data_IF_394910869391
#
_entry.id   IF_394910869391
#
_cell.length_a   1.000
_cell.length_b   1.000
_cell.length_c   1.000
_cell.angle_alpha   90.00
_cell.angle_beta   90.00
_cell.angle_gamma   90.00
#
_symmetry.space_group_name_H-M   'P 1'
#
loop_
_entity.id
_entity.type
_entity.pdbx_description
1 polymer ?
#
# COMPACT_ATOMS: atom_id res chain seq x y z
N UNK A 1 9.53 -2.51 -7.32
CA UNK A 1 9.92 -1.69 -8.32
C UNK A 1 9.89 -2.28 -9.96
N UNK A 2 10.15 -3.22 -10.39
CA UNK A 2 9.72 -3.60 -11.44
C UNK A 2 8.31 -4.06 -11.59
N UNK A 3 7.72 -4.83 -10.81
CA UNK A 3 6.07 -4.73 -10.61
C UNK A 3 5.13 -3.50 -10.96
N UNK A 4 5.65 -2.71 -10.22
CA UNK A 4 5.31 -1.28 -10.23
C UNK A 4 5.12 0.04 -11.57
N UNK A 5 6.75 -0.24 -12.22
CA UNK A 5 6.88 -0.08 -13.23
C UNK A 5 6.11 -0.63 -14.22
N UNK A 6 5.98 -2.33 -14.39
CA UNK A 6 5.25 -2.33 -15.67
C UNK A 6 3.69 -2.36 -15.07
N UNK A 7 3.49 -2.38 -14.36
CA UNK A 7 1.45 -2.96 -13.78
C UNK A 7 1.07 -1.27 -13.00
N UNK A 8 2.12 -0.47 -12.58
CA UNK A 8 1.28 0.55 -12.09
C UNK A 8 0.62 1.43 -12.83
N UNK A 9 0.37 1.83 -14.00
CA UNK A 9 -0.70 2.82 -15.21
C UNK A 9 -1.67 1.84 -15.34
N UNK A 10 -1.27 0.65 -14.86
CA UNK A 10 -2.96 -0.67 -15.53
C UNK A 10 -3.68 -0.42 -14.08
N UNK A 11 -2.82 -0.88 -12.93
CA UNK A 11 -3.78 -0.89 -11.17
C UNK A 11 -3.35 -0.13 -10.42
N UNK A 12 -2.09 0.48 -10.65
CA UNK A 12 -1.66 1.31 -9.45
C UNK A 12 -0.56 0.76 -8.63
N UNK A 13 -0.37 -0.51 -9.08
CA UNK A 13 0.74 -1.71 -8.37
C UNK A 13 0.62 -2.31 -7.26
N UNK A 14 -0.87 -2.13 -6.45
CA UNK A 14 -0.41 -1.98 -5.27
C UNK A 14 0.31 -2.98 -4.49
N UNK A 15 -0.17 -4.09 -5.25
CA UNK A 15 0.50 -5.73 -4.98
C UNK A 15 0.51 -6.26 -3.23
N UNK A 16 -0.41 -5.81 -2.45
CA UNK A 16 -0.07 -5.57 -0.86
C UNK A 16 -1.71 -5.06 -0.27
N UNK A 17 -2.36 -6.13 0.59
CA UNK A 17 -3.31 -5.69 0.74
C UNK A 17 -3.26 -4.58 2.00
N UNK A 18 -2.53 -4.43 2.75
CA UNK A 18 -2.21 -2.60 3.39
C UNK A 18 -2.16 -1.71 2.61
N UNK A 19 -1.67 -2.06 1.38
CA UNK A 19 -1.27 -0.76 0.61
C UNK A 19 -2.94 -0.37 -0.07
N UNK A 20 -3.78 -1.70 -0.67
CA UNK A 20 -4.92 -1.19 -0.79
C UNK A 20 -5.63 -1.40 0.40
N UNK A 21 -5.93 -1.33 1.40
CA UNK A 21 -6.84 -1.03 2.45
C UNK A 21 -6.71 0.32 3.06
N UNK A 22 -5.25 0.71 2.74
CA UNK A 22 -5.04 2.28 2.88
C UNK A 22 -5.64 3.48 1.56
N UNK A 23 -5.71 2.80 0.84
CA UNK A 23 -5.95 3.89 -0.11
C UNK A 23 -7.51 3.50 -0.33
N UNK A 24 -8.34 2.48 0.06
CA UNK A 24 -9.35 2.61 -0.03
C UNK A 24 -9.65 3.61 1.40
N UNK A 25 -8.72 3.66 2.64
CA UNK A 25 -9.33 4.25 3.35
C UNK A 25 -9.35 5.77 3.39
N UNK A 26 -7.72 6.32 2.56
CA UNK A 26 -7.77 7.41 1.44
C UNK A 26 -9.27 7.52 0.25
N UNK A 27 -9.67 7.21 0.32
CA UNK A 27 -10.78 7.01 -0.68
C UNK A 27 -10.27 7.42 -2.10
N UNK A 28 -9.17 6.89 -2.39
CA UNK A 28 -8.26 6.87 -3.42
C UNK A 28 -9.14 5.64 -4.62
N UNK A 29 -9.34 4.60 -4.35
CA UNK A 29 -10.59 3.15 -4.61
C UNK A 29 -11.91 2.97 -4.11
N UNK A 30 -12.42 2.43 -4.72
CA UNK A 30 -13.34 2.41 -4.22
C UNK A 30 -13.55 0.37 -3.32
N UNK A 31 -14.43 0.67 -2.51
CA UNK A 31 -14.68 -0.39 -1.20
C UNK A 31 -14.42 -2.01 -2.50
N UNK A 32 -15.00 -1.70 -3.03
CA UNK A 32 -15.03 -3.09 -4.35
C UNK A 32 -14.22 -3.16 -4.79
N UNK A 33 -13.49 -2.74 -5.60
CA UNK A 33 -12.11 -2.23 -6.07
C UNK A 33 -10.94 -2.93 -5.00
N UNK A 34 -11.24 -2.42 -3.73
CA UNK A 34 -10.15 -2.64 -3.02
C UNK A 34 -10.38 -4.17 -2.65
N UNK A 35 -11.61 -4.71 -2.36
CA UNK A 35 -11.64 -6.12 -2.33
C UNK A 35 -11.42 -6.86 -3.32
N UNK A 36 -11.44 -6.67 -4.29
CA UNK A 36 -11.09 -7.37 -6.00
C UNK A 36 -9.27 -7.70 -5.81
N UNK A 37 -8.56 -6.30 -5.03
CA UNK A 37 -7.32 -6.24 -5.13
C UNK A 37 -6.98 -7.30 -4.23
N UNK A 38 -7.60 -7.43 -2.85
CA UNK A 38 -7.27 -8.18 -1.67
C UNK A 38 -7.15 -9.74 -1.95
N UNK A 39 -8.45 -9.89 -2.76
CA UNK A 39 -8.59 -11.20 -2.88
C UNK A 39 -7.28 -11.55 -4.05
N UNK A 40 -7.11 -10.95 -5.22
CA UNK A 40 -6.34 -11.18 -6.48
C UNK A 40 -4.63 -11.61 -5.60
N UNK A 41 -4.59 -10.53 -4.80
CA UNK A 41 -3.33 -10.59 -4.29
C UNK A 41 -2.83 -12.17 -3.26
N UNK A 42 -4.05 -12.16 -2.61
CA UNK A 42 -3.84 -13.70 -1.93
C UNK A 42 -3.85 -14.66 -2.82
N UNK A 43 -4.71 -14.85 -3.36
CA UNK A 43 -4.49 -16.12 -4.29
C UNK A 43 -3.53 -15.87 -5.03
N UNK A 44 -2.76 -14.73 -5.87
CA UNK A 44 -1.05 -15.11 -6.20
C UNK A 44 -0.40 -15.27 -5.22
N UNK A 45 -0.24 -14.79 -4.33
CA UNK A 45 0.82 -14.87 -3.37
C UNK A 45 1.02 -16.26 -2.95
N UNK A 46 -0.69 -16.92 -2.73
CA UNK A 46 -0.42 -18.61 -2.51
C UNK A 46 -0.20 -19.23 -3.81
N UNK A 47 -0.65 -18.52 -5.02
CA UNK A 47 0.27 -19.72 -5.88
C UNK A 47 1.79 -19.60 -6.25
N UNK A 48 2.05 -18.39 -5.78
CA UNK A 48 3.32 -17.80 -5.92
C UNK A 48 4.53 -19.06 -4.83
N UNK A 49 3.90 -18.95 -3.72
CA UNK A 49 4.02 -20.04 -2.79
C UNK A 49 4.44 -21.19 -2.84
N UNK A 50 3.63 -21.87 -3.41
CA UNK A 50 3.42 -23.56 -4.18
C UNK A 50 4.47 -23.24 -4.81
N UNK A 51 4.34 -22.51 -6.08
CA UNK A 51 5.37 -22.28 -7.22
C UNK A 51 6.83 -22.60 -6.73
N UNK A 52 7.27 -21.46 -5.87
CA UNK A 52 8.53 -21.78 -5.26
C UNK A 52 8.63 -23.09 -4.45
N UNK A 53 7.54 -23.42 -3.85
CA UNK A 53 8.04 -24.97 -3.42
C UNK A 53 8.43 -25.93 -3.89
N UNK A 54 7.54 -26.15 -5.37
CA UNK A 54 7.46 -27.11 -6.39
C UNK A 54 8.77 -26.89 -6.95
N UNK A 55 9.21 -26.07 -7.20
CA UNK A 55 10.35 -25.39 -8.02
C UNK A 55 11.64 -25.42 -7.28
N UNK A 56 11.71 -25.36 -6.00
CA UNK A 56 12.67 -25.41 -5.07
C UNK A 56 13.39 -26.73 -4.64
N UNK A 57 14.79 -27.45 -5.05
CA UNK A 57 14.90 -28.82 -4.96
C UNK A 57 15.03 -28.79 -2.92
N UNK A 58 14.59 -29.98 -2.40
CA UNK A 58 14.32 -30.56 -1.00
C UNK A 58 15.83 -29.92 -0.16
N UNK A 59 16.87 -29.69 -0.98
CA UNK A 59 17.96 -29.34 0.42
C UNK A 59 17.88 -27.90 0.50
N UNK A 60 17.34 -27.27 -0.38
CA UNK A 60 17.51 -25.65 -0.66
C UNK A 60 15.58 -25.31 -0.21
N UNK A 61 14.83 -25.87 0.27
CA UNK A 61 13.70 -25.68 0.66
C UNK A 61 13.74 -24.78 2.00
N UNK A 62 14.41 -24.84 2.76
CA UNK A 62 14.85 -24.39 4.15
C UNK A 62 12.85 -23.86 5.02
N UNK A 63 12.92 -22.68 5.39
CA UNK A 63 11.38 -22.16 6.01
C UNK A 63 10.56 -21.51 4.48
N UNK A 64 11.18 -21.64 3.42
CA UNK A 64 9.76 -21.21 2.31
C UNK A 64 10.30 -19.35 2.28
N UNK A 65 11.05 -19.01 3.09
CA UNK A 65 10.76 -17.30 3.04
C UNK A 65 9.61 -16.95 3.88
N UNK A 66 9.51 -17.66 4.92
CA UNK A 66 8.04 -17.40 6.00
C UNK A 66 8.75 -16.25 7.46
N UNK A 67 7.72 -15.61 7.25
CA UNK A 67 7.83 -14.45 8.25
C UNK A 67 7.90 -15.07 9.32
N UNK A 68 8.95 -14.81 10.43
CA UNK A 68 8.87 -15.17 11.69
C UNK A 68 9.85 -14.31 12.32
N UNK A 69 9.42 -13.90 14.26
CA UNK A 69 9.77 -13.37 15.03
C UNK A 69 11.71 -13.64 15.14
N UNK A 70 12.19 -12.74 15.44
CA UNK A 70 13.89 -13.05 15.50
C UNK A 70 13.69 -13.51 16.38
N UNK A 71 15.00 -14.26 17.23
CA UNK A 71 15.49 -14.52 18.55
C UNK A 71 15.60 -13.46 19.57
N UNK A 72 14.72 -13.75 21.01
CA UNK A 72 14.62 -12.78 21.45
C UNK A 72 13.22 -11.46 21.11
N UNK A 73 12.99 -11.07 20.04
CA UNK A 73 11.67 -10.66 19.77
C UNK A 73 10.35 -10.72 20.27
N UNK A 74 9.62 -9.77 21.08
CA UNK A 74 8.31 -10.24 21.43
C UNK A 74 7.02 -9.73 20.20
N UNK A 75 6.48 -10.33 20.87
CA UNK A 75 5.23 -9.88 19.50
C UNK A 75 4.56 -8.13 19.87
N UNK A 76 5.23 -7.60 20.76
CA UNK A 76 4.88 -6.35 20.89
C UNK A 76 6.01 -5.57 20.12
N UNK A 77 7.05 -5.55 20.22
CA UNK A 77 8.81 -5.44 19.36
C UNK A 77 7.88 -5.43 17.87
N UNK A 78 7.37 -6.87 17.23
CA UNK A 78 7.15 -7.51 16.24
C UNK A 78 6.07 -6.55 15.74
N UNK A 79 5.19 -6.47 15.89
CA UNK A 79 3.92 -5.63 15.73
C UNK A 79 4.50 -4.17 15.54
N UNK A 80 5.20 -3.75 16.56
CA UNK A 80 5.78 -2.31 16.09
C UNK A 80 6.70 -1.89 15.55
N UNK A 81 7.66 -2.73 14.36
CA UNK A 81 8.58 -2.93 14.00
C UNK A 81 7.35 -2.86 12.72
N UNK A 82 6.36 -3.89 12.13
CA UNK A 82 5.68 -4.13 10.90
C UNK A 82 4.48 -2.99 10.79
N UNK A 83 4.63 -2.37 11.86
CA UNK A 83 3.75 -1.20 12.00
C UNK A 83 4.52 0.26 11.13
N UNK A 84 5.94 0.34 11.64
CA UNK A 84 6.39 1.02 10.95
C UNK A 84 6.88 1.44 9.87
N UNK A 85 7.33 -0.02 9.19
CA UNK A 85 8.06 -0.21 8.30
C UNK A 85 6.66 0.06 7.29
N UNK A 86 5.46 -0.32 7.34
CA UNK A 86 4.63 -0.44 6.62
C UNK A 86 4.26 1.07 6.49
N UNK A 87 3.98 1.80 7.76
CA UNK A 87 3.43 3.10 7.26
C UNK A 87 4.55 4.25 6.85
N UNK A 88 5.97 3.85 6.67
CA UNK A 88 6.78 4.09 6.03
C UNK A 88 6.75 4.28 4.64
N UNK A 89 6.47 3.29 4.17
CA UNK A 89 6.06 2.34 2.40
C UNK A 89 4.95 3.10 2.26
N UNK A 90 3.94 2.65 3.07
CA UNK A 90 2.51 3.08 2.69
C UNK A 90 2.63 5.16 2.51
N UNK A 91 3.32 6.13 3.51
CA UNK A 91 3.64 7.18 3.39
C UNK A 91 4.41 7.67 1.88
N UNK A 92 5.70 6.72 1.32
CA UNK A 92 6.20 6.90 0.17
C UNK A 92 5.27 6.84 -0.96
N UNK A 93 4.28 5.66 -0.80
CA UNK A 93 3.61 5.61 -2.10
C UNK A 93 2.46 6.64 -2.45
N UNK A 94 1.64 7.24 -1.22
CA UNK A 94 1.17 8.07 -0.76
C UNK A 94 1.90 9.75 -1.40
N UNK A 95 3.16 9.94 -1.23
CA UNK A 95 3.69 10.73 -1.24
C UNK A 95 4.20 10.93 -2.90
N UNK A 96 4.83 9.93 -3.62
CA UNK A 96 4.79 9.52 -4.91
C UNK A 96 3.98 9.70 -5.79
N UNK A 97 3.22 9.12 -5.43
CA UNK A 97 2.05 9.13 -6.00
C UNK A 97 0.75 10.11 -6.26
N UNK A 98 0.99 11.26 -5.76
CA UNK A 98 0.23 12.02 -5.38
C UNK A 98 -0.36 13.00 -6.69
N UNK A 99 -1.07 13.15 -7.45
CA UNK A 99 -1.41 13.92 -8.35
C UNK A 99 -0.68 16.03 -8.09
N UNK A 100 -1.06 15.90 -7.04
CA UNK A 100 -0.88 17.45 -6.69
C UNK A 100 1.07 17.31 -6.93
N UNK A 101 1.69 16.72 -6.66
CA UNK A 101 3.21 16.40 -6.47
C UNK A 101 3.83 17.16 -7.90
N UNK A 102 4.73 17.81 -8.36
CA UNK A 102 5.24 18.10 -9.01
C UNK A 102 5.54 16.95 -10.15
N UNK A 103 5.76 16.17 -11.21
CA UNK A 103 6.69 15.21 -11.49
C UNK A 103 7.81 15.15 -11.68
N UNK A 104 8.36 14.40 -10.75
CA UNK A 104 9.99 14.09 -10.37
C UNK A 104 10.28 13.19 -9.36
N UNK A 105 11.43 12.53 -10.68
CA UNK A 105 11.75 11.15 -10.16
C UNK A 105 10.75 10.09 -10.59
N UNK A 106 11.03 8.56 -10.58
CA UNK A 106 10.30 7.55 -10.53
C UNK A 106 9.40 7.14 -9.17
N UNK A 107 8.63 7.19 -9.28
CA UNK A 107 8.00 6.53 -8.34
C UNK A 107 7.89 5.49 -7.84
N UNK A 108 7.80 3.90 -9.05
CA UNK A 108 8.45 2.79 -8.87
C UNK A 108 9.93 2.39 -8.21
N UNK A 109 10.41 3.66 -8.18
CA UNK A 109 12.27 3.43 -7.87
C UNK A 109 12.05 3.76 -6.66
N UNK A 110 11.34 4.64 -6.21
CA UNK A 110 11.31 5.29 -4.56
C UNK A 110 10.74 4.10 -3.91
N UNK A 111 9.73 3.79 -4.50
CA UNK A 111 8.53 2.61 -3.46
C UNK A 111 9.75 1.39 -3.32
N UNK A 112 10.74 1.18 -4.52
CA UNK A 112 10.87 0.06 -4.61
C UNK A 112 12.73 0.29 -2.88
N UNK A 113 13.15 1.67 -3.49
CA UNK A 113 13.74 1.25 -2.15
C UNK A 113 13.16 1.38 -0.65
N UNK A 114 12.23 2.14 -1.03
CA UNK A 114 11.64 2.12 0.40
C UNK A 114 11.07 0.61 1.31
N UNK A 115 10.78 -0.58 0.34
CA UNK A 115 10.84 -1.61 0.34
C UNK A 115 12.38 -2.60 1.10
N UNK A 116 13.30 -2.08 0.10
CA UNK A 116 14.33 -2.73 -0.08
C UNK A 116 15.20 -2.01 2.02
N UNK A 117 14.73 -0.53 2.40
CA UNK A 117 15.36 -0.20 3.47
C UNK A 117 14.64 -0.97 4.76
N UNK A 118 13.13 -0.81 4.23
CA UNK A 118 12.27 -1.76 4.91
C UNK A 118 12.86 -3.36 5.92
N UNK A 119 13.18 -4.07 4.60
CA UNK A 119 13.93 -5.29 4.71
C UNK A 119 15.47 -5.47 5.26
N UNK A 120 16.27 -3.83 5.26
CA UNK A 120 17.38 -3.51 6.02
C UNK A 120 17.26 -3.50 7.04
N UNK A 121 16.22 -2.78 7.26
CA UNK A 121 16.05 -2.69 8.66
C UNK A 121 14.93 -3.68 9.31
N UNK A 122 14.00 -4.51 9.20
CA UNK A 122 12.88 -5.43 9.39
C UNK A 122 13.26 -7.05 9.58
N UNK A 123 14.32 -7.37 8.57
CA UNK A 123 14.92 -8.62 8.46
C UNK A 123 15.10 -9.73 9.86
N UNK A 124 16.10 -9.00 10.56
CA UNK A 124 15.90 -9.58 11.86
C UNK A 124 15.26 -9.73 13.03
N UNK A 125 14.43 -8.63 13.08
CA UNK A 125 13.14 -8.59 14.00
C UNK A 125 12.51 -9.52 13.18
N UNK A 126 11.34 -9.75 12.30
CA UNK A 126 10.11 -10.26 11.92
C UNK A 126 10.45 -10.56 10.46
N UNK A 127 11.34 -10.75 9.88
CA UNK A 127 10.97 -11.22 8.53
C UNK A 127 10.45 -10.29 7.25
N UNK A 128 10.71 -9.02 8.29
CA UNK A 128 10.48 -7.72 7.21
C UNK A 128 9.23 -8.41 6.17
N UNK A 129 7.71 -8.14 6.94
CA UNK A 129 6.67 -8.99 5.70
C UNK A 129 6.12 -7.41 5.31
N UNK A 130 5.81 -6.12 5.56
CA UNK A 130 5.00 -4.91 5.30
C UNK A 130 3.88 -5.15 4.44
N UNK A 131 3.69 -6.35 4.15
CA UNK A 131 2.90 -6.89 3.05
C UNK A 131 1.69 -8.29 3.73
N UNK A 132 0.54 -8.39 4.35
CA UNK A 132 -0.31 -9.34 4.53
C UNK A 132 -0.07 -10.33 3.29
N UNK A 133 -0.50 -10.23 2.16
CA UNK A 133 -0.22 -11.80 1.58
C UNK A 133 0.89 -12.48 1.12
N UNK A 134 2.23 -11.15 1.13
CA UNK A 134 3.55 -11.80 0.88
C UNK A 134 3.65 -13.14 2.36
N UNK A 135 3.21 -12.61 3.27
CA UNK A 135 3.62 -13.47 4.78
C UNK A 135 2.68 -14.86 4.46
N UNK A 136 0.74 -14.30 3.81
CA UNK A 136 0.61 -15.40 3.89
C UNK A 136 1.16 -16.96 3.03
N UNK A 137 1.54 -16.18 1.67
CA UNK A 137 1.75 -16.97 0.54
C UNK A 137 2.79 -18.05 1.08
N UNK A 138 3.76 -17.95 2.02
CA UNK A 138 4.75 -18.52 2.16
C UNK A 138 4.36 -19.27 3.17
N UNK A 139 3.59 -18.91 4.49
CA UNK A 139 2.88 -19.44 5.60
C UNK A 139 2.03 -20.97 4.52
N UNK A 140 1.35 -20.52 3.83
CA UNK A 140 0.48 -21.43 3.49
C UNK A 140 1.45 -22.45 2.74
N UNK A 141 2.25 -22.17 1.92
CA UNK A 141 3.01 -23.00 1.64
C UNK A 141 3.98 -24.36 2.32
N UNK A 142 4.35 -23.36 3.29
CA UNK A 142 5.58 -24.08 4.47
C UNK A 142 4.93 -24.83 5.84
N UNK A 143 3.01 -24.39 5.59
CA UNK A 143 2.27 -24.88 7.03
C UNK A 143 3.03 -24.59 8.04
N UNK A 144 3.37 -23.04 8.18
CA UNK A 144 4.02 -21.88 9.43
C UNK A 144 3.18 -20.81 9.65
N UNK A 145 2.33 -21.14 10.80
CA UNK A 145 1.19 -20.16 11.36
C UNK A 145 1.78 -19.25 12.49
N UNK A 146 3.13 -19.65 12.93
CA UNK A 146 3.44 -19.15 14.50
C UNK A 146 3.12 -17.07 14.32
N UNK A 147 2.53 -16.56 15.11
CA UNK A 147 2.24 -15.39 15.71
C UNK A 147 1.97 -14.52 14.20
N UNK A 148 1.33 -15.19 13.44
CA UNK A 148 0.87 -14.45 11.81
C UNK A 148 -0.02 -13.74 11.57
N UNK A 149 -1.11 -12.97 12.89
CA UNK A 149 -1.69 -11.98 13.03
C UNK A 149 -0.88 -10.79 13.20
N UNK A 150 0.41 -10.87 13.51
CA UNK A 150 1.50 -9.86 13.65
C UNK A 150 1.35 -9.12 11.93
N UNK A 151 1.51 -10.08 11.08
CA UNK A 151 1.52 -9.49 9.83
C UNK A 151 0.56 -8.98 8.95
N UNK A 152 -0.64 -9.43 9.59
CA UNK A 152 -1.69 -8.37 9.39
C UNK A 152 -2.47 -7.55 9.53
N UNK A 153 -2.33 -7.43 11.22
CA UNK A 153 -2.53 -6.13 11.78
C UNK A 153 -1.91 -5.55 11.55
N UNK A 154 -0.07 -5.36 12.12
CA UNK A 154 0.69 -4.34 12.18
C UNK A 154 0.69 -3.83 10.94
N UNK A 155 1.04 -4.20 9.74
CA UNK A 155 1.13 -3.83 8.37
C UNK A 155 -0.24 -3.00 7.97
N UNK A 156 -1.55 -3.18 8.23
CA UNK A 156 -2.76 -2.56 8.45
C UNK A 156 -2.72 -1.23 8.99
N UNK A 157 -2.45 -1.77 9.98
CA UNK A 157 -2.58 -0.93 10.86
C UNK A 157 -1.22 0.71 10.15
N UNK A 158 -0.54 0.54 10.16
CA UNK A 158 0.53 1.36 9.94
C UNK A 158 0.07 2.02 8.56
N UNK A 159 -0.35 1.03 7.62
CA UNK A 159 -0.99 1.19 6.38
C UNK A 159 -1.97 2.42 6.61
N UNK A 160 -3.25 2.37 7.47
CA UNK A 160 -4.35 3.27 7.71
C UNK A 160 -3.84 4.34 8.57
N UNK A 161 -2.66 4.13 9.44
CA UNK A 161 -2.28 5.87 10.11
C UNK A 161 -1.26 6.35 8.89
N UNK A 162 -0.89 5.45 8.00
CA UNK A 162 -0.45 6.61 6.96
C UNK A 162 -1.31 7.11 5.86
N UNK A 163 -2.06 6.61 5.51
CA UNK A 163 -3.53 7.12 4.87
C UNK A 163 -4.22 8.52 5.66
N UNK A 164 -4.11 8.32 6.81
CA UNK A 164 -4.96 9.35 8.07
C UNK A 164 -3.59 10.09 8.17
N UNK A 165 -2.64 10.05 8.01
CA UNK A 165 -1.68 11.34 8.35
C UNK A 165 -1.60 12.26 6.96
N UNK A 166 -1.69 11.67 5.49
CA UNK A 166 -1.21 11.77 4.26
C UNK A 166 -2.72 12.89 4.46
N UNK A 167 -3.79 12.55 4.67
CA UNK A 167 -4.93 13.25 4.15
C UNK A 167 -5.44 14.29 5.15
N UNK A 168 -4.63 14.18 6.31
CA UNK A 168 -5.44 15.18 7.18
C UNK A 168 -4.21 16.11 7.57
N UNK A 169 -2.89 15.61 7.72
CA UNK A 169 -1.89 16.79 8.07
C UNK A 169 -0.83 17.34 6.64
N UNK A 170 -0.52 16.12 6.02
CA UNK A 170 0.19 16.13 5.21
C UNK A 170 -0.38 16.84 3.97
N UNK A 171 -0.82 16.20 3.07
CA UNK A 171 -1.82 16.94 2.27
C UNK A 171 -4.04 16.95 2.78
N UNK A 172 -4.00 17.69 3.38
CA UNK A 172 -5.30 17.89 3.60
C UNK A 172 -6.20 18.30 2.57
N UNK A 173 -7.67 18.05 2.37
CA UNK A 173 -8.26 18.09 1.16
C UNK A 173 -8.69 19.54 1.95
N UNK A 174 -8.55 20.43 0.41
CA UNK A 174 -8.09 21.93 1.00
C UNK A 174 -10.20 21.75 0.81
N UNK A 175 -10.66 21.12 -0.17
CA UNK A 175 -12.32 21.81 -0.55
C UNK A 175 -11.83 22.12 -1.69
N UNK A 176 -13.11 22.60 -2.31
CA UNK A 176 -12.95 23.72 -3.02
C UNK A 176 -13.61 25.11 -2.84
N UNK A 177 -12.32 25.84 -2.43
CA UNK A 177 -11.89 27.06 -1.28
C UNK A 177 -12.86 27.98 -1.89
N UNK A 178 -12.97 28.17 -3.56
CA UNK A 178 -13.88 29.68 -3.64
C UNK A 178 -14.86 29.16 -5.18
N UNK A 179 -15.61 29.49 -5.36
CA UNK A 179 -16.93 28.78 -6.40
C UNK A 179 -16.09 29.22 -8.19
N UNK A 180 -15.02 30.10 -7.97
CA UNK A 180 -14.28 30.25 -9.12
C UNK A 180 -13.50 28.79 -9.79
N UNK A 181 -12.52 28.32 -8.61
CA UNK A 181 -11.82 26.82 -8.58
C UNK A 181 -12.80 25.85 -9.08
N UNK A 182 -13.86 25.62 -8.69
CA UNK A 182 -14.85 24.43 -8.95
C UNK A 182 -15.47 25.09 -10.45
N UNK A 183 -15.66 26.53 -10.57
CA UNK A 183 -15.90 26.44 -12.29
C UNK A 183 -14.71 26.01 -13.31
N UNK A 184 -13.77 26.19 -12.85
CA UNK A 184 -12.50 26.37 -13.56
C UNK A 184 -12.32 24.45 -13.81
N UNK A 185 -12.84 24.13 -12.72
CA UNK A 185 -12.32 22.78 -12.81
C UNK A 185 -13.25 21.99 -13.98
N UNK A 186 -14.80 22.20 -13.60
CA UNK A 186 -15.74 21.44 -14.58
C UNK A 186 -15.83 22.23 -15.87
N UNK A 187 -14.75 23.57 -16.24
CA UNK A 187 -14.92 23.80 -17.45
C UNK A 187 -13.04 22.79 -17.95
N UNK A 188 -12.40 22.43 -17.31
CA UNK A 188 -11.24 21.54 -17.63
C UNK A 188 -11.52 19.98 -17.79
N UNK A 189 -12.96 19.86 -17.10
CA UNK A 189 -13.11 18.59 -16.97
C UNK A 189 -14.33 18.32 -18.42
N UNK A 190 -14.92 19.34 -18.50
CA UNK A 190 -15.86 19.24 -19.63
C UNK A 190 -16.02 20.16 -20.29
N UNK A 191 -15.12 20.10 -21.42
CA UNK A 191 -14.77 21.32 -22.32
C UNK A 191 -16.18 21.63 -23.35
N UNK A 192 -16.28 22.59 -23.12
CA UNK A 192 -17.66 23.60 -24.47
C UNK A 192 -19.09 23.60 -23.58
N UNK A 193 -18.93 22.93 -21.80
CA UNK A 193 -20.12 23.15 -21.18
C UNK A 193 -20.01 24.73 -20.84
N UNK A 194 -21.28 25.14 -20.62
CA UNK A 194 -21.72 26.80 -20.29
C UNK A 194 -21.66 26.97 -18.95
N UNK A 195 -20.74 27.13 -17.96
CA UNK A 195 -20.97 27.01 -16.52
C UNK A 195 -21.56 28.74 -15.94
N UNK A 196 -21.87 29.48 -16.77
CA UNK A 196 -21.99 30.65 -16.24
C UNK A 196 -23.48 30.76 -15.54
N UNK A 197 -24.32 30.32 -15.52
CA UNK A 197 -25.67 30.22 -14.45
C UNK A 197 -25.34 29.54 -13.44
N UNK A 198 -23.76 29.11 -13.19
CA UNK A 198 -23.33 28.48 -11.29
C UNK A 198 -23.03 29.76 -10.68
N UNK A 199 -23.27 30.90 -11.15
CA UNK A 199 -23.31 32.08 -10.19
C UNK A 199 -24.23 32.31 -9.59
N UNK A 200 -24.03 31.43 -8.16
CA UNK A 200 -25.27 31.12 -7.13
C UNK A 200 -25.16 32.45 -6.67
N UNK A 201 -26.46 32.89 -6.44
CA UNK A 201 -26.54 34.28 -5.14
C UNK A 201 -26.20 33.71 -4.43
N UNK A 202 -24.91 35.28 -4.48
CA UNK A 202 -24.08 35.75 -2.60
C UNK A 202 -25.07 35.65 -2.08
N UNK A 203 -25.39 34.91 -0.59
CA UNK A 203 -26.23 35.37 0.49
C UNK A 203 -25.73 36.70 0.58
N UNK A 204 -26.61 37.40 0.52
CA UNK A 204 -27.06 38.96 1.23
C UNK A 204 -26.77 38.64 2.34
#
# INVERSE_FOLDING_TARGET
MALIQMFGHVSGGHINPAVTIAMAVAMNISIIRAVLYVSAQIIGAIVGGFLLKGLTPIPFRDNLAVTNLGPGVTQAQGFGVELVLTFTLVTVIFGTTDPNRASFGSPAILIGLTVTLGHLAGINFTGSSMNPSRSLGSAVAADFWDNHWIYWIGPIAGGILSALTYKLIINPYKGILNVEEAISKLRSDYPGSNFEDITLKTVE
#
